data_IF_999387209891
#
_entry.id   IF_999387209891
#
_cell.length_a   1.000
_cell.length_b   1.000
_cell.length_c   1.000
_cell.angle_alpha   90.00
_cell.angle_beta   90.00
_cell.angle_gamma   90.00
#
_symmetry.space_group_name_H-M   'P 1'
#
loop_
_entity.id
_entity.type
_entity.pdbx_description
1 polymer ?
#
# COMPACT_ATOMS: atom_id res chain seq x y z
N UNK A 1 17.10 16.21 -5.07
CA UNK A 1 16.26 15.00 -4.49
C UNK A 1 15.05 15.02 -4.62
N UNK A 2 13.72 14.22 -4.55
CA UNK A 2 12.78 14.21 -4.81
C UNK A 2 12.16 12.90 -4.11
N UNK A 3 11.09 13.43 -3.48
CA UNK A 3 10.31 12.53 -2.44
C UNK A 3 9.12 11.70 -3.37
N UNK A 4 9.55 10.45 -3.67
CA UNK A 4 8.84 9.43 -4.15
C UNK A 4 7.38 8.54 -3.06
N UNK A 5 6.41 7.90 -3.40
CA UNK A 5 5.59 7.01 -2.65
C UNK A 5 6.16 5.96 -3.50
N UNK A 6 6.21 4.59 -2.70
CA UNK A 6 5.87 3.29 -2.88
C UNK A 6 4.88 2.96 -2.14
N UNK A 7 4.15 2.02 -2.74
CA UNK A 7 3.23 1.24 -2.11
C UNK A 7 3.55 -0.17 -2.01
N UNK A 8 3.29 -1.08 -0.88
CA UNK A 8 3.49 -2.40 -0.79
C UNK A 8 2.05 -3.01 -0.44
N UNK A 9 1.95 -4.08 -1.35
CA UNK A 9 0.45 -4.67 -1.04
C UNK A 9 0.88 -6.12 -1.85
N UNK A 10 0.53 -7.56 -0.66
CA UNK A 10 0.75 -9.22 -1.34
C UNK A 10 2.21 -8.88 -1.71
N UNK A 11 3.09 -8.75 -1.03
CA UNK A 11 4.61 -8.41 -1.98
C UNK A 11 4.78 -7.89 -3.26
N UNK A 12 4.05 -7.37 -3.90
CA UNK A 12 4.17 -6.51 -4.77
C UNK A 12 4.07 -4.86 -4.63
N UNK A 13 5.44 -4.12 -5.13
CA UNK A 13 5.24 -2.45 -5.13
C UNK A 13 4.93 -2.17 -5.87
N UNK A 14 4.11 -0.75 -5.88
CA UNK A 14 3.58 -0.03 -6.93
C UNK A 14 4.01 1.61 -6.50
N UNK A 15 3.59 2.14 -7.48
CA UNK A 15 3.95 3.46 -7.63
C UNK A 15 2.51 4.52 -7.36
N UNK A 16 1.75 4.02 -7.53
CA UNK A 16 0.28 4.33 -7.03
C UNK A 16 -0.32 3.42 -6.07
N UNK A 17 -1.26 4.03 -5.20
CA UNK A 17 -2.07 2.86 -4.26
C UNK A 17 -2.94 2.02 -5.67
N UNK A 18 -2.70 0.80 -5.33
CA UNK A 18 -3.56 -0.16 -5.80
C UNK A 18 -5.04 -0.04 -5.98
N UNK A 19 -5.18 -0.69 -6.90
CA UNK A 19 -7.01 -0.67 -6.97
C UNK A 19 -7.67 -1.17 -5.95
N UNK A 20 -8.26 -0.14 -4.40
CA UNK A 20 -8.95 -0.31 -3.67
C UNK A 20 -10.16 0.68 -3.89
N UNK A 21 -11.29 0.73 -3.71
CA UNK A 21 -12.59 1.56 -3.87
C UNK A 21 -11.96 2.57 -2.46
N UNK A 22 -12.48 3.67 -2.77
CA UNK A 22 -11.74 5.00 -1.66
C UNK A 22 -12.75 4.24 -0.76
N UNK A 23 -14.57 3.96 -1.12
CA UNK A 23 -15.45 3.54 -0.43
C UNK A 23 -15.02 2.65 0.78
N UNK A 24 -14.01 1.58 0.48
CA UNK A 24 -13.03 0.47 2.04
C UNK A 24 -12.24 1.18 2.62
N UNK A 25 -11.70 2.36 2.66
CA UNK A 25 -10.84 3.12 3.74
C UNK A 25 -11.42 3.53 5.08
N UNK A 26 -11.05 2.63 6.04
CA UNK A 26 -11.36 2.94 7.46
C UNK A 26 -10.69 4.03 8.29
N UNK A 27 -11.67 5.26 8.25
CA UNK A 27 -11.42 6.40 9.05
C UNK A 27 -11.59 5.32 10.44
N UNK A 28 -9.81 5.57 10.92
CA UNK A 28 -9.58 4.20 12.36
C UNK A 28 -10.75 4.94 13.84
N UNK A 29 -11.17 3.97 14.09
CA UNK A 29 -12.14 3.54 15.28
C UNK A 29 -12.06 2.16 15.37
N UNK A 30 -11.18 1.27 16.02
CA UNK A 30 -10.65 0.10 16.34
C UNK A 30 -11.39 -0.94 16.87
N UNK A 31 -12.52 -0.91 16.73
CA UNK A 31 -13.45 -1.89 17.72
C UNK A 31 -14.71 -2.70 16.69
N UNK A 32 -14.70 -2.86 15.44
CA UNK A 32 -15.25 -3.37 14.18
C UNK A 32 -14.33 -4.37 13.75
N UNK A 33 -13.29 -4.56 13.39
CA UNK A 33 -12.17 -4.91 12.66
C UNK A 33 -12.05 -6.50 13.11
N UNK A 34 -12.65 -7.07 13.88
CA UNK A 34 -12.86 -8.45 14.31
C UNK A 34 -13.06 -9.56 13.26
N UNK A 35 -14.31 -8.77 12.82
CA UNK A 35 -15.11 -9.23 11.74
C UNK A 35 -15.56 -9.02 10.41
N UNK A 36 -14.13 -7.98 9.85
CA UNK A 36 -14.10 -7.91 8.35
C UNK A 36 -12.64 -8.18 8.10
N UNK A 37 -13.22 -8.93 6.46
CA UNK A 37 -11.79 -9.33 6.07
C UNK A 37 -10.90 -7.63 5.98
N UNK A 38 -9.59 -7.34 6.14
CA UNK A 38 -8.84 -6.00 5.60
C UNK A 38 -7.56 -6.33 5.29
N UNK A 39 -8.13 -5.80 4.03
CA UNK A 39 -5.96 -5.62 3.19
C UNK A 39 -5.54 -4.20 3.53
N UNK A 40 -4.16 -4.58 4.06
CA UNK A 40 -3.32 -3.49 4.45
C UNK A 40 -2.43 -3.42 3.55
N UNK A 41 -2.43 -1.73 2.45
CA UNK A 41 -1.30 -1.63 1.76
C UNK A 41 -0.50 -0.33 2.90
N UNK A 42 0.95 -0.98 2.51
CA UNK A 42 2.24 0.08 3.22
C UNK A 42 2.27 0.72 2.28
N UNK A 43 2.67 2.60 2.87
CA UNK A 43 2.69 3.06 1.82
C UNK A 43 3.78 3.78 2.41
N UNK A 44 5.41 4.05 1.36
CA UNK A 44 6.50 3.94 2.26
C UNK A 44 6.66 5.89 1.20
N UNK A 45 7.26 6.30 1.95
CA UNK A 45 7.41 7.85 1.79
C UNK A 45 9.38 7.92 1.74
N UNK A 46 9.66 8.22 0.96
CA UNK A 46 11.39 7.55 0.03
C UNK A 46 11.90 9.14 -0.47
N UNK A 47 12.60 9.75 -0.01
CA UNK A 47 13.59 10.64 -0.64
C UNK A 47 14.55 9.59 -1.74
N UNK A 48 14.87 10.26 -3.02
CA UNK A 48 16.22 9.74 -3.83
C UNK A 48 16.13 10.77 -4.54
N UNK A 49 17.32 10.51 -5.52
CA UNK A 49 17.64 11.33 -6.24
C UNK A 49 16.90 11.58 -7.64
N UNK A 50 16.87 12.71 -8.18
CA UNK A 50 16.12 13.34 -9.00
C UNK A 50 15.79 12.30 -10.19
N UNK A 51 17.02 11.80 -11.00
CA UNK A 51 17.31 11.19 -12.28
C UNK A 51 16.76 9.40 -11.52
N UNK A 52 15.79 9.43 -10.48
CA UNK A 52 15.26 8.05 -10.44
C UNK A 52 14.34 7.69 -11.14
N UNK A 53 14.02 6.76 -11.55
CA UNK A 53 13.28 5.92 -12.75
C UNK A 53 12.89 4.63 -12.08
N UNK A 54 11.40 4.42 -11.88
CA UNK A 54 10.95 3.26 -11.35
C UNK A 54 10.66 2.39 -12.17
N UNK A 55 10.61 2.48 -13.47
CA UNK A 55 10.82 2.20 -14.50
C UNK A 55 12.23 0.83 -14.78
N UNK A 56 13.24 1.94 -14.27
CA UNK A 56 14.37 1.33 -14.43
C UNK A 56 15.22 0.20 -13.22
N UNK A 57 14.33 0.77 -11.83
CA UNK A 57 14.66 -0.05 -10.74
C UNK A 57 14.53 -1.10 -10.42
N UNK A 58 14.99 -2.10 -9.95
CA UNK A 58 14.86 -3.58 -9.69
C UNK A 58 14.06 -3.74 -9.04
N UNK A 59 13.61 -4.84 -8.37
CA UNK A 59 11.95 -5.06 -7.48
C UNK A 59 13.44 -5.31 -5.80
N UNK A 60 14.54 -5.77 -6.30
CA UNK A 60 15.34 -6.15 -5.13
C UNK A 60 15.86 -4.39 -4.97
N UNK A 61 15.71 -3.60 -5.62
CA UNK A 61 16.61 -2.00 -5.01
C UNK A 61 15.52 -1.63 -4.80
N UNK A 62 13.98 -1.48 -4.85
CA UNK A 62 12.77 -1.14 -4.56
C UNK A 62 12.73 -1.44 -3.17
N UNK A 63 12.75 -2.64 -3.20
CA UNK A 63 12.69 -3.39 -1.72
C UNK A 63 13.60 -3.24 -0.63
N UNK A 64 15.05 -2.31 -1.55
CA UNK A 64 15.51 -1.75 -0.77
C UNK A 64 15.09 -0.32 -0.10
N UNK A 65 14.93 0.09 -0.78
CA UNK A 65 14.32 1.96 -0.86
C UNK A 65 12.86 1.21 0.14
N UNK A 66 12.34 0.63 -0.03
CA UNK A 66 11.24 0.57 1.10
C UNK A 66 11.70 0.26 2.65
N UNK A 67 12.46 -0.26 2.99
CA UNK A 67 13.33 -0.72 4.06
C UNK A 67 14.28 1.33 4.56
N UNK A 68 14.29 1.51 3.51
CA UNK A 68 15.26 2.80 3.75
C UNK A 68 14.37 4.18 4.01
N UNK A 69 12.85 4.06 4.24
CA UNK A 69 11.86 4.83 4.05
C UNK A 69 11.78 5.68 5.17
N UNK A 70 11.83 7.28 4.83
CA UNK A 70 11.94 8.28 6.40
C UNK A 70 10.59 8.08 6.96
N UNK A 71 9.38 7.65 6.38
CA UNK A 71 7.60 7.37 6.81
C UNK A 71 7.24 6.44 6.37
N UNK A 72 6.74 5.73 6.67
CA UNK A 72 5.66 4.55 6.62
C UNK A 72 4.09 5.14 6.90
N UNK A 73 2.90 4.96 6.17
CA UNK A 73 1.79 4.95 6.48
C UNK A 73 0.65 3.27 6.13
N UNK A 74 0.12 2.57 6.71
CA UNK A 74 -0.75 1.72 6.84
C UNK A 74 -2.09 2.52 6.29
N UNK A 75 -2.45 1.91 5.20
CA UNK A 75 -3.97 1.68 4.78
C UNK A 75 -4.45 0.73 4.56
N UNK A 76 -5.89 0.87 5.93
CA UNK A 76 -6.46 -0.53 5.90
C UNK A 76 -7.34 -0.30 4.87
N UNK A 77 -7.78 -1.11 4.29
CA UNK A 77 -9.12 -1.64 3.51
C UNK A 77 -10.14 -2.57 3.87
N UNK A 78 -11.49 -2.39 3.71
CA UNK A 78 -12.32 -3.39 4.15
C UNK A 78 -12.32 -4.01 2.77
N UNK A 79 -11.94 -5.48 2.84
CA UNK A 79 -12.51 -6.66 1.72
C UNK A 79 -14.09 -6.53 1.68
N UNK A 80 -15.21 -6.53 1.40
CA UNK A 80 -16.58 -6.64 1.20
C UNK A 80 -16.25 -8.22 0.84
N UNK A 81 -16.50 -9.26 1.92
CA UNK A 81 -17.25 -10.33 1.28
C UNK A 81 -18.34 -10.59 0.82
N UNK A 82 -17.92 -10.04 -0.56
CA UNK A 82 -19.28 -10.16 -1.46
C UNK A 82 -19.94 -11.94 -1.13
N UNK A 83 -21.49 -11.55 -0.51
CA UNK A 83 -21.73 -12.62 -0.47
C UNK A 83 -21.94 -14.26 -0.70
N UNK A 84 -21.40 -14.72 -0.64
CA UNK A 84 -21.41 -16.25 -1.07
C UNK A 84 -22.77 -15.96 -2.49
N UNK A 85 -22.42 -15.82 -3.49
CA UNK A 85 -23.85 -15.74 -4.29
C UNK A 85 -24.33 -17.47 -3.87
N UNK A 86 -25.64 -17.37 -3.72
CA UNK A 86 -26.43 -18.55 -3.20
C UNK A 86 -26.81 -19.40 -4.56
N UNK A 87 -25.76 -19.96 -4.29
CA UNK A 87 -26.18 -21.55 -5.67
C UNK A 87 -27.84 -21.68 -5.17
#
# INVERSE_FOLDING_TARGET
MKTIHLFRFNDTIFHKIPFFKEEHRLETDVTELDIMNIEIVTEYIVETHDDFSFENTSKNDLSLLCKEAQKTIEHYFVVRLDHYDSI
#
